data_IF_537826140978
#
_entry.id   IF_537826140978
#
_cell.length_a   1.000
_cell.length_b   1.000
_cell.length_c   1.000
_cell.angle_alpha   90.00
_cell.angle_beta   90.00
_cell.angle_gamma   90.00
#
_symmetry.space_group_name_H-M   'P 1'
#
loop_
_entity.id
_entity.type
_entity.pdbx_description
1 polymer ?
#
# COMPACT_ATOMS: atom_id res chain seq x y z
N UNK A 1 -28.76 17.87 41.36
CA UNK A 1 -29.13 16.50 40.37
C UNK A 1 -27.73 15.45 39.97
N UNK A 2 -27.52 14.96 40.53
CA UNK A 2 -26.24 13.49 39.79
C UNK A 2 -26.31 13.09 38.89
N UNK A 3 -25.70 13.80 37.61
CA UNK A 3 -25.68 13.12 36.48
C UNK A 3 -24.91 11.65 36.56
N UNK A 4 -25.37 10.52 36.76
CA UNK A 4 -24.60 9.49 36.51
C UNK A 4 -24.35 9.24 34.88
N UNK A 5 -23.40 9.85 34.48
CA UNK A 5 -22.31 9.44 33.58
C UNK A 5 -23.01 7.71 32.97
N UNK A 6 -23.51 7.17 32.24
CA UNK A 6 -24.10 6.48 31.51
C UNK A 6 -21.71 6.07 30.93
N UNK A 7 -21.76 4.61 31.62
CA UNK A 7 -20.78 4.18 31.48
C UNK A 7 -20.69 3.39 30.04
N UNK A 8 -20.17 3.68 29.16
CA UNK A 8 -20.32 3.52 27.91
C UNK A 8 -19.30 2.12 27.62
N UNK A 9 -19.33 0.99 27.25
CA UNK A 9 -18.81 -0.39 27.27
C UNK A 9 -17.23 0.04 26.20
N UNK A 10 -16.32 -0.18 26.41
CA UNK A 10 -15.24 0.10 26.25
C UNK A 10 -15.05 -0.14 24.53
N UNK A 11 -15.93 -1.50 24.07
CA UNK A 11 -15.95 -2.16 22.96
C UNK A 11 -17.00 -1.42 21.96
N UNK A 12 -17.81 -0.84 22.65
CA UNK A 12 -18.78 0.51 21.54
C UNK A 12 -17.51 1.43 21.49
N UNK A 13 -17.13 1.97 22.09
CA UNK A 13 -16.44 3.26 21.75
C UNK A 13 -15.35 3.00 20.93
N UNK A 14 -14.64 1.55 21.03
CA UNK A 14 -13.71 1.13 19.72
C UNK A 14 -14.75 1.10 18.41
N UNK A 15 -15.52 0.19 18.50
CA UNK A 15 -16.53 -0.09 17.32
C UNK A 15 -16.72 1.91 16.33
N UNK A 16 -17.07 2.29 17.94
CA UNK A 16 -18.09 3.71 17.06
C UNK A 16 -16.62 4.43 16.59
N UNK A 17 -15.50 4.96 16.78
CA UNK A 17 -14.52 5.41 16.43
C UNK A 17 -14.12 5.01 15.38
N UNK A 18 -14.17 3.25 15.35
CA UNK A 18 -13.92 3.02 13.91
C UNK A 18 -14.58 3.06 12.60
N UNK A 19 -16.05 2.99 12.82
CA UNK A 19 -16.98 3.40 11.90
C UNK A 19 -16.83 4.91 11.55
N UNK A 20 -16.69 5.87 12.69
CA UNK A 20 -16.78 7.45 12.37
C UNK A 20 -15.38 7.41 11.29
N UNK A 21 -14.20 6.58 11.80
CA UNK A 21 -13.08 7.12 10.97
C UNK A 21 -13.09 6.62 9.26
N UNK A 22 -14.16 5.23 9.27
CA UNK A 22 -14.36 4.81 7.97
C UNK A 22 -15.04 5.80 6.81
N UNK A 23 -16.51 6.43 8.15
CA UNK A 23 -17.03 7.74 7.21
C UNK A 23 -16.31 9.09 6.77
N UNK A 24 -15.17 9.62 7.66
CA UNK A 24 -14.58 10.54 7.60
C UNK A 24 -13.28 9.80 6.20
N UNK A 25 -12.37 8.63 6.21
CA UNK A 25 -11.74 8.47 4.88
C UNK A 25 -12.74 8.43 3.78
N UNK A 26 -13.98 7.96 3.85
CA UNK A 26 -14.95 7.74 3.09
C UNK A 26 -15.64 9.76 2.29
N UNK A 27 -15.45 10.16 2.97
CA UNK A 27 -16.17 11.73 2.63
C UNK A 27 -15.18 12.76 2.33
N UNK A 28 -13.84 11.77 2.60
CA UNK A 28 -11.95 12.82 1.73
C UNK A 28 -12.44 12.23 0.87
N UNK A 29 -12.27 11.29 0.59
CA UNK A 29 -12.05 10.56 -1.17
C UNK A 29 -12.96 10.82 -2.00
N UNK A 30 -14.11 11.04 -1.48
CA UNK A 30 -14.87 11.64 -2.16
C UNK A 30 -14.90 13.04 -2.43
N UNK A 31 -14.36 13.78 -1.82
CA UNK A 31 -13.91 15.41 -2.05
C UNK A 31 -12.13 15.79 -2.77
N UNK A 32 -11.87 14.47 -2.28
CA UNK A 32 -10.63 14.38 -3.09
C UNK A 32 -10.38 14.13 -4.86
N UNK A 33 -11.54 13.28 -4.74
CA UNK A 33 -12.16 13.51 -6.62
C UNK A 33 -12.33 14.75 -6.93
N UNK A 34 -13.22 15.01 -6.85
CA UNK A 34 -13.46 16.54 -7.26
C UNK A 34 -12.40 17.69 -7.21
N UNK A 35 -12.33 17.37 -6.37
CA UNK A 35 -10.57 18.77 -6.12
C UNK A 35 -9.88 18.13 -7.01
N UNK A 36 -9.34 16.62 -7.09
CA UNK A 36 -7.94 16.37 -8.09
C UNK A 36 -8.68 16.57 -9.57
N UNK A 37 -10.17 16.62 -9.85
CA UNK A 37 -10.45 16.71 -11.78
C UNK A 37 -10.81 18.13 -11.68
N UNK A 38 -10.73 19.25 -10.33
CA UNK A 38 -10.89 20.55 -10.80
C UNK A 38 -9.51 21.00 -11.09
N UNK A 39 -8.46 20.44 -10.78
CA UNK A 39 -6.71 20.89 -10.79
C UNK A 39 -6.12 20.06 -12.04
N UNK A 40 -6.36 18.61 -11.92
CA UNK A 40 -5.85 17.71 -13.27
C UNK A 40 -6.48 17.95 -14.30
N UNK A 41 -8.14 18.21 -14.41
CA UNK A 41 -8.38 17.97 -15.85
C UNK A 41 -9.27 16.40 -15.70
N UNK A 42 -9.83 16.21 -16.60
CA UNK A 42 -10.67 14.89 -16.56
C UNK A 42 -9.66 14.10 -16.70
N UNK A 43 -8.83 13.93 -17.78
CA UNK A 43 -7.91 13.12 -18.56
C UNK A 43 -6.52 12.97 -18.00
N UNK A 44 -6.28 13.88 -17.60
CA UNK A 44 -4.84 13.47 -16.25
C UNK A 44 -5.78 12.85 -14.90
N UNK A 45 -6.67 13.45 -14.51
CA UNK A 45 -7.51 12.60 -13.51
C UNK A 45 -7.57 11.00 -14.11
N UNK A 46 -7.99 10.80 -15.42
CA UNK A 46 -8.27 9.12 -15.52
C UNK A 46 -6.41 8.34 -15.78
N UNK A 47 -5.90 9.47 -16.00
CA UNK A 47 -4.43 8.38 -16.09
C UNK A 47 -3.86 8.47 -14.45
N UNK A 48 -4.44 9.25 -13.75
CA UNK A 48 -3.96 9.12 -12.60
C UNK A 48 -4.55 7.85 -11.58
N UNK A 49 -6.20 8.24 -12.05
CA UNK A 49 -7.09 6.86 -11.64
C UNK A 49 -6.92 5.47 -11.90
N UNK A 50 -6.36 5.18 -13.70
CA UNK A 50 -5.55 4.40 -14.28
C UNK A 50 -4.50 3.67 -13.13
N UNK A 51 -3.16 4.36 -13.10
CA UNK A 51 -2.07 4.31 -12.24
C UNK A 51 -2.26 3.82 -10.75
N UNK A 52 -3.41 4.77 -9.77
CA UNK A 52 -4.04 4.03 -8.64
C UNK A 52 -4.48 3.00 -8.60
N UNK A 53 -4.92 2.53 -9.83
CA UNK A 53 -5.47 1.23 -9.60
C UNK A 53 -4.13 0.39 -9.64
N UNK A 54 -3.70 0.56 -10.03
CA UNK A 54 -2.14 -0.79 -10.07
C UNK A 54 -1.45 -0.47 -8.88
N UNK A 55 -2.04 0.50 -7.61
CA UNK A 55 -1.47 0.24 -6.29
C UNK A 55 -1.36 -1.39 -5.66
N UNK A 56 -2.93 -1.81 -5.69
CA UNK A 56 -2.98 -3.26 -4.64
C UNK A 56 -2.16 -4.34 -5.24
N UNK A 57 -1.77 -4.15 -6.85
CA UNK A 57 -0.91 -5.21 -7.28
C UNK A 57 0.32 -4.73 -7.46
N UNK A 58 1.13 -3.58 -7.01
CA UNK A 58 2.14 -2.99 -6.54
C UNK A 58 2.69 -3.33 -5.44
N UNK A 59 1.70 -3.67 -4.85
CA UNK A 59 1.68 -3.54 -2.82
C UNK A 59 1.94 -4.88 -2.79
N UNK A 60 1.46 -5.88 -3.55
CA UNK A 60 1.69 -7.86 -3.77
C UNK A 60 3.41 -7.59 -3.71
N UNK A 61 4.48 -7.06 -3.80
CA UNK A 61 5.75 -6.93 -4.11
C UNK A 61 6.16 -7.60 -2.74
N UNK A 62 5.56 -7.82 -1.74
CA UNK A 62 5.90 -8.43 -0.48
C UNK A 62 5.75 -9.58 -0.39
N UNK A 63 5.37 -10.11 -1.17
CA UNK A 63 4.71 -11.61 -1.16
C UNK A 63 5.13 -12.50 -0.39
N UNK A 64 3.98 -12.17 0.88
CA UNK A 64 3.68 -12.46 1.99
C UNK A 64 4.68 -12.74 2.42
N UNK A 65 6.50 -12.27 3.00
CA UNK A 65 7.26 -12.42 3.73
C UNK A 65 6.57 -11.39 4.69
N UNK A 66 5.99 -10.28 5.00
CA UNK A 66 5.72 -9.69 6.15
C UNK A 66 5.00 -10.25 6.62
N UNK A 67 4.01 -11.15 6.06
CA UNK A 67 2.89 -12.06 7.01
C UNK A 67 3.63 -13.50 7.66
N UNK A 68 4.45 -14.02 6.94
CA UNK A 68 5.33 -15.15 7.20
C UNK A 68 6.10 -15.06 8.60
N UNK A 69 6.83 -13.70 8.25
CA UNK A 69 7.29 -13.28 9.20
C UNK A 69 7.10 -13.16 10.57
N UNK A 70 6.45 -12.33 10.62
CA UNK A 70 4.83 -12.08 11.62
C UNK A 70 4.64 -12.97 12.72
N UNK A 71 3.84 -14.28 12.25
CA UNK A 71 4.33 -15.77 12.29
C UNK A 71 5.04 -16.57 13.50
N UNK A 72 5.90 -16.36 12.53
CA UNK A 72 7.71 -16.94 12.72
C UNK A 72 7.85 -15.93 14.34
N UNK A 73 8.10 -15.10 14.10
CA UNK A 73 8.04 -14.07 15.62
C UNK A 73 6.90 -14.64 16.56
N UNK A 74 5.83 -14.92 16.09
CA UNK A 74 4.99 -15.03 16.93
C UNK A 74 4.99 -16.52 17.73
N UNK A 75 5.12 -17.33 16.96
CA UNK A 75 6.01 -18.73 17.39
C UNK A 75 6.94 -19.15 18.57
N UNK A 76 8.43 -18.08 17.94
CA UNK A 76 9.78 -18.05 18.97
C UNK A 76 9.10 -17.40 20.07
N UNK A 77 8.05 -16.17 19.70
CA UNK A 77 7.93 -15.73 21.50
C UNK A 77 7.44 -16.95 22.37
N UNK A 78 5.87 -17.25 21.78
CA UNK A 78 5.65 -18.43 22.74
C UNK A 78 6.35 -19.76 22.76
N UNK A 79 7.38 -19.97 22.37
CA UNK A 79 8.41 -20.58 22.67
C UNK A 79 9.46 -20.40 23.05
N UNK A 80 9.63 -18.77 23.96
CA UNK A 80 10.90 -18.09 24.55
C UNK A 80 11.77 -18.36 23.70
N UNK A 81 12.12 -18.30 22.75
CA UNK A 81 12.93 -18.96 21.47
C UNK A 81 13.31 -17.68 20.82
N UNK A 82 14.72 -17.07 20.70
CA UNK A 82 15.56 -15.76 19.47
C UNK A 82 14.62 -16.20 17.79
N UNK A 83 14.22 -14.94 17.81
CA UNK A 83 13.75 -14.75 16.34
C UNK A 83 14.57 -13.71 15.17
N UNK A 84 15.94 -13.24 15.77
CA UNK A 84 16.73 -12.27 14.97
C UNK A 84 17.20 -12.85 13.81
N UNK A 85 17.24 -14.38 13.81
CA UNK A 85 17.81 -15.00 12.35
C UNK A 85 16.52 -14.64 11.43
N UNK A 86 15.34 -14.77 11.87
CA UNK A 86 14.21 -14.61 11.03
C UNK A 86 14.42 -12.91 10.10
N UNK A 87 13.96 -12.50 11.54
CA UNK A 87 14.33 -10.99 10.79
C UNK A 87 15.36 -10.55 9.99
N UNK A 88 16.83 -11.02 10.31
CA UNK A 88 17.86 -11.25 9.12
C UNK A 88 17.49 -11.76 7.60
N UNK A 89 16.99 -13.26 7.57
CA UNK A 89 16.64 -13.58 6.43
C UNK A 89 15.67 -12.59 5.95
N UNK A 90 14.34 -12.33 6.52
CA UNK A 90 13.36 -11.74 5.81
C UNK A 90 14.20 -9.95 5.38
N UNK A 91 14.94 -9.42 5.88
CA UNK A 91 15.54 -8.46 5.55
C UNK A 91 16.40 -8.53 3.74
N UNK A 92 17.15 -9.08 4.11
CA UNK A 92 18.08 -10.19 2.87
C UNK A 92 16.78 -10.33 1.48
N UNK A 93 15.63 -11.02 2.32
CA UNK A 93 14.84 -11.41 1.15
C UNK A 93 13.54 -10.28 0.47
N UNK A 94 13.76 -9.36 1.80
CA UNK A 94 12.88 -7.99 0.88
C UNK A 94 14.38 -6.96 -0.04
N UNK A 95 15.18 -7.31 0.39
CA UNK A 95 16.35 -6.65 -0.47
C UNK A 95 16.23 -7.07 -1.62
N UNK A 96 16.41 -8.97 -1.71
CA UNK A 96 16.71 -9.63 -3.16
C UNK A 96 15.04 -9.04 -3.95
N UNK A 97 13.76 -8.89 -3.29
CA UNK A 97 12.52 -8.55 -3.55
C UNK A 97 12.23 -6.83 -4.93
N UNK A 98 13.19 -6.31 -3.72
CA UNK A 98 13.16 -5.12 -4.22
C UNK A 98 13.95 -4.96 -5.43
N UNK A 99 15.20 -5.71 -5.84
CA UNK A 99 15.84 -5.40 -6.92
C UNK A 99 15.03 -5.94 -8.35
N UNK A 100 14.58 -7.47 -7.72
CA UNK A 100 13.66 -8.31 -8.82
C UNK A 100 12.66 -7.78 -9.55
N UNK A 101 11.89 -6.79 -8.31
CA UNK A 101 10.73 -5.70 -8.81
C UNK A 101 11.24 -4.88 -9.93
N UNK A 102 12.34 -4.29 -9.03
CA UNK A 102 12.98 -2.93 -9.75
C UNK A 102 13.36 -3.40 -11.75
N UNK A 103 14.18 -4.75 -11.49
CA UNK A 103 14.11 -5.05 -12.67
C UNK A 103 13.27 -5.12 -14.04
N UNK A 104 12.17 -6.42 -13.18
CA UNK A 104 11.14 -6.63 -13.49
C UNK A 104 10.06 -5.50 -14.32
N UNK A 105 9.81 -4.58 -13.81
CA UNK A 105 8.84 -3.15 -14.06
C UNK A 105 10.05 -2.32 -14.98
N UNK A 106 11.25 -2.63 -14.88
CA UNK A 106 11.69 -1.93 -15.81
C UNK A 106 12.05 -2.41 -17.40
N UNK A 107 11.74 -3.62 -17.30
CA UNK A 107 12.14 -4.42 -18.71
C UNK A 107 10.55 -4.46 -19.13
N UNK A 108 9.29 -4.50 -18.25
CA UNK A 108 8.04 -4.79 -18.71
C UNK A 108 7.30 -3.66 -18.64
N UNK A 109 7.76 -2.39 -18.15
CA UNK A 109 7.64 -0.98 -18.19
C UNK A 109 6.75 -0.51 -19.44
N UNK A 110 7.82 -0.86 -20.68
CA UNK A 110 7.38 -0.56 -22.08
C UNK A 110 6.28 -1.14 -22.76
N UNK A 111 5.90 -2.45 -22.67
CA UNK A 111 5.01 -3.25 -23.10
C UNK A 111 3.68 -3.10 -22.51
N UNK A 112 3.62 -3.19 -21.04
CA UNK A 112 2.71 -3.14 -20.34
C UNK A 112 1.77 -1.35 -20.49
N UNK A 113 2.89 -0.86 -20.51
CA UNK A 113 2.28 0.90 -20.38
C UNK A 113 1.51 1.30 -21.87
N UNK A 114 2.09 0.86 -23.07
CA UNK A 114 1.73 0.84 -24.44
C UNK A 114 -0.04 0.03 -24.45
N UNK A 115 0.08 -0.76 -23.73
CA UNK A 115 -1.35 -1.31 -23.66
C UNK A 115 -2.24 -1.00 -22.79
N UNK A 116 -1.87 -0.34 -21.54
CA UNK A 116 -2.48 0.08 -20.06
C UNK A 116 -3.12 0.95 -20.58
N UNK A 117 -2.06 2.26 -20.99
CA UNK A 117 -2.60 3.57 -21.06
C UNK A 117 -2.32 3.80 -22.73
N UNK A 118 -2.98 3.00 -23.72
CA UNK A 118 -3.02 3.28 -25.58
C UNK A 118 -3.77 4.61 -25.15
N UNK A 119 -5.53 5.11 -24.77
CA UNK A 119 -6.03 5.50 -24.71
C UNK A 119 -5.49 6.99 -24.87
N UNK A 120 -3.93 7.29 -23.99
CA UNK A 120 -3.62 8.55 -23.68
C UNK A 120 -2.21 8.62 -24.13
N UNK A 121 -2.08 7.92 -24.73
CA UNK A 121 -0.67 8.33 -25.80
C UNK A 121 -0.50 9.41 -26.49
N UNK A 122 -1.33 10.38 -26.68
CA UNK A 122 -1.47 11.59 -27.40
C UNK A 122 -0.68 12.85 -26.34
N UNK A 123 -1.58 12.78 -25.26
CA UNK A 123 -1.29 13.33 -24.02
C UNK A 123 0.20 13.05 -22.99
N UNK A 124 0.27 11.60 -23.05
CA UNK A 124 1.52 11.34 -22.53
C UNK A 124 3.07 11.25 -22.96
N UNK A 125 2.49 11.49 -24.43
CA UNK A 125 3.37 11.40 -25.25
C UNK A 125 5.03 10.28 -25.00
N UNK A 126 5.92 10.69 -25.41
CA UNK A 126 7.12 9.61 -24.90
C UNK A 126 7.32 9.09 -23.49
N UNK A 127 6.61 9.78 -22.31
CA UNK A 127 6.55 9.33 -20.74
C UNK A 127 5.76 8.63 -20.49
N UNK A 128 5.00 8.18 -21.40
CA UNK A 128 4.19 6.85 -21.05
C UNK A 128 4.71 5.84 -20.29
N UNK A 129 6.17 5.48 -20.55
CA UNK A 129 7.27 4.31 -20.10
C UNK A 129 7.42 4.49 -19.05
N UNK A 130 8.35 5.98 -18.62
CA UNK A 130 8.51 6.64 -17.79
C UNK A 130 7.53 6.95 -16.44
N UNK A 131 6.40 7.24 -16.69
CA UNK A 131 5.09 7.30 -15.48
C UNK A 131 4.77 6.48 -14.86
N UNK A 132 4.97 5.26 -16.11
CA UNK A 132 4.52 4.07 -16.29
C UNK A 132 5.24 3.33 -14.28
N UNK A 133 6.49 2.98 -14.88
CA UNK A 133 7.63 3.21 -13.93
C UNK A 133 7.97 3.37 -12.87
N UNK A 134 7.82 4.76 -12.52
CA UNK A 134 7.72 5.39 -11.49
C UNK A 134 7.12 5.19 -10.48
N UNK A 135 5.54 5.04 -10.99
CA UNK A 135 4.19 5.03 -10.39
C UNK A 135 4.54 3.36 -9.92
N UNK A 136 4.52 2.69 -10.72
CA UNK A 136 5.27 0.76 -9.79
C UNK A 136 6.33 0.86 -8.68
N UNK A 137 7.26 1.79 -9.02
CA UNK A 137 8.22 1.94 -8.03
C UNK A 137 7.37 2.75 -6.50
N UNK A 138 7.09 3.59 -6.85
CA UNK A 138 6.77 4.21 -5.55
C UNK A 138 5.63 2.93 -4.84
N UNK A 139 4.81 2.97 -5.80
CA UNK A 139 3.24 2.12 -5.08
C UNK A 139 4.02 0.67 -4.83
N UNK A 140 5.07 -0.15 -4.96
CA UNK A 140 6.04 -0.83 -4.38
C UNK A 140 6.83 -0.77 -3.16
N UNK A 141 6.94 1.09 -2.78
CA UNK A 141 7.75 1.08 -1.32
C UNK A 141 6.50 0.90 -0.08
N UNK A 142 4.95 0.85 -0.46
CA UNK A 142 4.09 0.49 0.59
C UNK A 142 4.40 -1.35 0.95
N UNK A 143 4.48 -2.04 0.02
CA UNK A 143 4.56 -3.63 0.56
C UNK A 143 5.92 -3.76 1.59
N UNK A 144 6.58 -3.10 0.74
CA UNK A 144 8.42 -2.72 1.57
C UNK A 144 7.91 -2.55 3.03
N UNK A 145 6.99 -1.13 3.22
CA UNK A 145 6.78 -0.78 5.04
C UNK A 145 5.76 -1.45 5.31
N UNK A 146 4.99 -2.14 4.52
CA UNK A 146 4.11 -3.21 5.40
C UNK A 146 4.88 -4.72 6.54
N UNK A 147 5.73 -5.06 5.31
CA UNK A 147 6.76 -5.65 5.98
C UNK A 147 7.56 -5.33 7.47
N UNK A 148 8.10 -3.53 7.59
CA UNK A 148 8.64 -3.13 8.40
C UNK A 148 7.76 -3.15 9.44
N UNK A 149 6.40 -2.43 8.99
CA UNK A 149 5.30 -2.32 9.93
C UNK A 149 5.01 -3.47 10.90
N UNK A 150 4.71 -4.68 10.14
CA UNK A 150 4.63 -6.05 10.59
C UNK A 150 5.68 -6.48 11.44
N UNK A 151 7.27 -6.16 11.45
CA UNK A 151 8.12 -6.91 12.15
C UNK A 151 7.73 -5.86 13.71
N UNK A 152 7.42 -4.28 13.87
CA UNK A 152 7.20 -3.44 14.70
C UNK A 152 5.81 -4.14 15.52
N UNK A 153 5.23 -4.61 14.84
CA UNK A 153 3.78 -5.13 16.07
C UNK A 153 4.13 -6.55 16.24
N UNK A 154 5.02 -6.99 15.50
CA UNK A 154 5.70 -8.66 16.14
C UNK A 154 6.08 -8.59 17.34
N UNK A 155 7.24 -7.90 17.36
CA UNK A 155 8.39 -7.76 18.85
C UNK A 155 6.84 -6.79 20.09
#
# INVERSE_FOLDING_TARGET
MKVQLLKIPSHLIVAGSSWLSKIIIAGVQLASISYLISILGEEKYAIFSLLTGLLVWCSAVDFGIGTGLQNYISECRAKNKSYDAYIKSALHLSFIAIIFFIALFYIFSGVISAKYLSSFHEILQDKTRMLFFTSCLVFSSIGIGAIAYKILFAE
#
